data_IF_152795843416
#
_entry.id   IF_152795843416
#
_cell.length_a   1.000
_cell.length_b   1.000
_cell.length_c   1.000
_cell.angle_alpha   90.00
_cell.angle_beta   90.00
_cell.angle_gamma   90.00
#
_symmetry.space_group_name_H-M   'P 1'
#
loop_
_entity.id
_entity.type
_entity.pdbx_description
1 polymer ?
#
# COMPACT_ATOMS: atom_id res chain seq x y z
N UNK A 1 35.11 -16.38 27.83
CA UNK A 1 34.17 -16.05 28.65
C UNK A 1 33.16 -14.88 27.72
N UNK A 2 31.74 -15.06 27.39
CA UNK A 2 31.14 -14.55 26.37
C UNK A 2 30.48 -13.63 27.69
N UNK A 3 30.49 -12.23 26.71
CA UNK A 3 29.76 -11.17 27.66
C UNK A 3 28.66 -11.12 27.32
N UNK A 4 28.14 -11.49 27.65
CA UNK A 4 26.15 -11.17 27.40
C UNK A 4 25.72 -9.92 27.19
N UNK A 5 25.89 -10.13 25.58
CA UNK A 5 25.13 -8.07 25.77
C UNK A 5 23.73 -8.34 26.04
N UNK A 6 23.91 -7.23 27.01
CA UNK A 6 22.35 -6.96 27.67
C UNK A 6 21.86 -5.92 25.98
N UNK A 7 21.10 -6.66 26.15
CA UNK A 7 19.98 -5.54 24.73
C UNK A 7 19.81 -4.30 25.53
N UNK A 8 20.46 -3.31 24.91
CA UNK A 8 20.34 -2.06 25.04
C UNK A 8 18.83 -1.32 24.61
N UNK A 9 17.88 -0.84 25.37
CA UNK A 9 16.86 -0.49 25.36
C UNK A 9 16.86 0.59 23.89
N UNK A 10 15.40 0.74 22.96
CA UNK A 10 15.80 1.21 22.20
C UNK A 10 15.60 2.93 22.36
N UNK A 11 15.62 3.33 23.89
CA UNK A 11 16.05 4.90 24.30
C UNK A 11 17.29 4.76 24.27
N UNK A 12 18.05 4.15 24.96
CA UNK A 12 19.43 4.15 25.28
C UNK A 12 20.47 3.59 24.08
N UNK A 13 19.78 2.74 22.80
CA UNK A 13 20.04 3.18 21.43
C UNK A 13 19.94 4.43 20.37
N UNK A 14 18.88 5.23 20.53
CA UNK A 14 18.49 6.24 20.47
C UNK A 14 19.65 7.69 20.97
N UNK A 15 20.13 7.52 22.65
CA UNK A 15 20.86 8.13 23.27
C UNK A 15 22.37 8.44 22.48
N UNK A 16 22.83 6.92 22.24
CA UNK A 16 23.73 6.72 22.21
C UNK A 16 24.26 7.05 20.73
N UNK A 17 23.27 7.16 19.83
CA UNK A 17 22.99 8.03 17.96
C UNK A 17 23.76 9.58 18.28
N UNK A 18 22.57 9.92 19.36
CA UNK A 18 22.33 11.48 18.95
C UNK A 18 24.30 11.87 19.79
N UNK A 19 25.13 10.90 20.87
CA UNK A 19 26.30 11.42 20.90
C UNK A 19 27.28 11.27 19.85
N UNK A 20 26.51 9.86 19.24
CA UNK A 20 27.19 9.56 17.92
C UNK A 20 27.61 11.16 16.90
N UNK A 21 26.10 11.47 16.69
CA UNK A 21 26.17 12.35 15.81
C UNK A 21 26.95 13.44 16.68
N UNK A 22 26.51 14.16 18.02
CA UNK A 22 27.44 15.41 18.60
C UNK A 22 28.93 15.18 18.33
N UNK A 23 29.60 14.10 18.51
CA UNK A 23 30.75 14.06 18.57
C UNK A 23 31.35 14.15 17.20
N UNK A 24 30.46 13.42 16.04
CA UNK A 24 30.99 13.52 14.87
C UNK A 24 30.83 14.72 14.30
N UNK A 25 30.29 15.87 14.67
CA UNK A 25 29.74 16.94 14.38
C UNK A 25 28.57 17.04 13.52
N UNK A 26 27.64 16.24 13.02
CA UNK A 26 27.10 15.66 12.51
C UNK A 26 25.31 16.28 12.74
N UNK A 27 24.87 16.53 11.99
CA UNK A 27 23.13 16.83 12.21
C UNK A 27 22.15 15.79 12.02
N UNK A 28 21.21 16.47 12.39
CA UNK A 28 20.42 15.06 12.01
C UNK A 28 19.65 15.30 10.75
N UNK A 29 19.35 13.99 10.54
CA UNK A 29 19.14 14.35 8.90
C UNK A 29 17.91 14.24 8.54
N UNK A 30 17.29 15.57 7.67
CA UNK A 30 15.89 15.78 7.09
C UNK A 30 15.53 14.85 5.51
N UNK A 31 14.29 14.73 5.80
CA UNK A 31 13.27 14.62 4.47
C UNK A 31 13.22 15.41 3.14
N UNK A 32 12.83 15.23 2.22
CA UNK A 32 12.46 16.07 1.24
C UNK A 32 11.74 17.48 1.45
N UNK A 33 10.97 17.54 2.74
CA UNK A 33 10.26 18.64 3.17
C UNK A 33 10.56 19.09 3.90
N UNK A 34 11.96 18.84 4.82
CA UNK A 34 12.80 19.75 5.81
C UNK A 34 12.10 19.36 7.44
N UNK A 35 11.89 18.30 7.63
CA UNK A 35 11.53 17.55 8.90
C UNK A 35 12.24 16.51 8.99
N UNK A 36 12.82 16.12 10.34
CA UNK A 36 13.52 15.29 10.83
C UNK A 36 13.00 13.42 10.48
N UNK A 37 13.78 12.73 9.67
CA UNK A 37 13.88 11.70 8.87
C UNK A 37 13.88 10.44 9.77
N UNK A 38 12.74 10.62 10.67
CA UNK A 38 13.15 8.99 11.36
C UNK A 38 13.18 7.89 11.15
N UNK A 39 12.69 7.73 9.54
CA UNK A 39 13.45 6.18 9.02
C UNK A 39 15.02 6.10 8.96
N UNK A 40 15.98 7.37 8.69
CA UNK A 40 17.14 7.31 8.71
C UNK A 40 17.49 7.15 9.96
N UNK A 41 16.71 7.78 10.92
CA UNK A 41 17.39 7.93 12.39
C UNK A 41 17.34 6.13 13.04
N UNK A 42 15.84 5.81 12.45
CA UNK A 42 15.83 4.34 12.80
C UNK A 42 16.49 3.13 12.47
N UNK A 43 17.52 3.64 11.06
CA UNK A 43 18.11 2.61 10.38
C UNK A 43 19.59 2.85 11.08
N UNK A 44 19.81 3.82 11.39
CA UNK A 44 21.39 4.69 12.11
C UNK A 44 21.19 3.83 13.60
N UNK A 45 20.10 4.10 14.41
CA UNK A 45 20.49 3.93 15.57
C UNK A 45 19.57 2.51 15.69
N UNK A 46 19.55 1.62 14.58
CA UNK A 46 18.90 0.55 14.83
C UNK A 46 17.34 -0.30 15.99
N UNK A 47 17.11 0.84 15.57
CA UNK A 47 15.89 0.64 16.03
C UNK A 47 14.67 1.02 15.53
N UNK A 48 13.26 0.39 15.56
CA UNK A 48 12.34 0.39 14.29
C UNK A 48 11.74 2.06 14.21
N UNK A 49 11.38 1.87 13.28
CA UNK A 49 10.70 3.40 12.69
C UNK A 49 9.37 3.57 13.19
N UNK A 50 8.34 2.81 13.82
CA UNK A 50 7.38 2.79 14.83
C UNK A 50 7.48 3.12 15.79
N UNK A 51 8.44 2.78 16.56
CA UNK A 51 8.71 3.01 17.65
C UNK A 51 8.88 4.66 17.99
N UNK A 52 8.86 5.45 17.37
CA UNK A 52 8.97 7.00 17.66
C UNK A 52 7.92 7.55 17.29
N UNK A 53 6.92 7.03 16.88
CA UNK A 53 5.57 7.10 16.85
C UNK A 53 4.70 6.77 18.30
N UNK A 54 4.93 5.03 18.33
CA UNK A 54 4.38 4.99 19.48
C UNK A 54 4.88 4.92 20.63
N UNK A 55 6.21 5.72 20.89
CA UNK A 55 6.71 6.51 22.38
C UNK A 55 6.88 7.80 22.15
N UNK A 56 6.51 8.50 21.72
CA UNK A 56 6.12 10.08 21.28
C UNK A 56 6.00 10.53 22.58
N UNK A 57 4.78 10.31 23.19
CA UNK A 57 4.09 10.67 24.16
C UNK A 57 4.29 9.88 26.06
N UNK A 58 5.66 9.06 25.46
CA UNK A 58 6.45 7.98 26.91
C UNK A 58 7.36 8.85 27.50
N UNK A 59 6.88 9.07 28.42
CA UNK A 59 8.22 9.40 29.44
C UNK A 59 9.30 8.59 29.75
N UNK A 60 10.89 9.43 29.20
CA UNK A 60 11.66 8.38 29.21
C UNK A 60 12.68 8.95 29.81
N UNK A 61 12.69 10.49 30.37
CA UNK A 61 13.73 10.93 31.44
C UNK A 61 13.56 11.51 32.79
N UNK A 62 14.01 11.09 33.89
CA UNK A 62 13.87 11.23 35.18
C UNK A 62 12.85 13.13 35.52
N UNK A 63 13.50 13.80 34.82
CA UNK A 63 13.15 15.04 34.61
C UNK A 63 11.51 15.66 34.07
N UNK A 64 10.92 14.34 33.81
CA UNK A 64 9.20 14.10 33.21
C UNK A 64 9.25 14.23 32.03
N UNK A 65 10.32 14.19 30.87
CA UNK A 65 10.11 14.87 29.39
C UNK A 65 9.75 13.26 28.76
N UNK A 66 8.91 14.02 27.81
CA UNK A 66 8.40 12.90 26.72
C UNK A 66 9.43 12.41 25.52
N UNK A 67 9.47 11.39 24.97
CA UNK A 67 10.42 11.05 23.71
C UNK A 67 10.63 12.43 22.54
N UNK A 68 9.50 13.07 22.62
CA UNK A 68 8.99 13.51 21.65
C UNK A 68 9.88 15.24 22.28
N UNK A 69 9.70 15.56 23.35
CA UNK A 69 10.22 16.36 24.16
C UNK A 69 11.92 16.43 24.25
N UNK A 70 12.45 15.57 24.38
CA UNK A 70 13.77 14.75 24.38
C UNK A 70 14.33 15.46 23.17
N UNK A 71 13.68 14.59 21.89
CA UNK A 71 13.84 14.58 20.20
C UNK A 71 14.04 16.18 19.85
N UNK A 72 12.80 16.81 20.68
CA UNK A 72 13.18 18.24 19.91
C UNK A 72 14.13 19.05 20.46
N UNK A 73 14.71 18.68 22.03
CA UNK A 73 15.55 19.82 22.87
C UNK A 73 16.84 18.95 21.85
N UNK A 74 17.51 17.57 21.61
CA UNK A 74 18.12 16.97 20.58
C UNK A 74 18.25 18.05 19.56
N UNK A 75 17.52 17.86 18.65
CA UNK A 75 17.40 19.03 17.38
C UNK A 75 17.88 20.56 17.58
N UNK A 76 17.07 21.08 19.10
CA UNK A 76 17.70 22.24 19.51
C UNK A 76 19.17 22.34 19.92
N UNK A 77 19.77 21.74 20.29
CA UNK A 77 21.64 21.01 20.62
C UNK A 77 22.23 21.18 19.38
N UNK A 78 21.57 19.90 18.95
CA UNK A 78 22.92 19.32 17.69
C UNK A 78 22.16 20.43 16.54
N UNK A 79 21.41 20.53 15.75
CA UNK A 79 20.66 21.10 14.39
C UNK A 79 20.33 20.22 13.73
N UNK A 80 19.90 20.55 12.63
CA UNK A 80 19.31 19.36 11.44
C UNK A 80 19.87 20.26 10.15
N UNK A 81 20.48 18.97 9.06
CA UNK A 81 20.75 19.09 7.71
C UNK A 81 19.75 20.18 7.34
N UNK A 82 20.48 21.07 6.61
CA UNK A 82 19.73 21.88 5.62
C UNK A 82 19.99 21.19 4.42
N UNK A 83 18.64 20.93 4.03
CA UNK A 83 18.54 20.17 2.89
C UNK A 83 18.13 21.73 2.16
N UNK A 84 19.43 21.98 0.84
CA UNK A 84 19.09 23.50 -0.10
C UNK A 84 17.94 22.95 -1.05
N UNK A 85 16.40 23.60 -0.86
CA UNK A 85 15.07 23.06 -1.35
C UNK A 85 15.26 22.89 -2.68
N UNK A 86 15.01 21.63 -3.04
CA UNK A 86 15.12 20.73 -4.42
C UNK A 86 13.94 22.17 -5.50
N UNK A 87 14.66 22.31 -6.60
CA UNK A 87 14.31 23.60 -7.44
C UNK A 87 12.86 23.17 -7.32
N UNK A 88 11.64 23.96 -7.09
CA UNK A 88 10.43 23.90 -6.84
C UNK A 88 9.74 23.11 -8.55
N UNK A 89 10.61 23.60 -9.68
CA UNK A 89 10.53 23.25 -11.26
C UNK A 89 10.74 21.78 -11.06
N UNK A 90 11.52 21.55 -10.50
CA UNK A 90 12.33 19.80 -10.89
C UNK A 90 11.14 18.90 -9.80
N UNK A 91 10.64 19.37 -8.61
CA UNK A 91 9.82 18.36 -8.12
C UNK A 91 8.80 19.01 -9.34
N UNK A 92 7.96 19.48 -9.41
CA UNK A 92 6.57 19.68 -10.33
C UNK A 92 6.86 19.17 -11.82
N UNK A 93 7.92 18.80 -12.05
CA UNK A 93 8.41 17.87 -13.43
C UNK A 93 8.47 16.46 -13.09
N UNK A 94 8.67 15.88 -11.48
CA UNK A 94 8.95 14.69 -10.89
C UNK A 94 7.69 14.13 -10.89
N UNK A 95 6.84 14.97 -10.28
CA UNK A 95 5.24 15.18 -10.39
C UNK A 95 4.70 14.64 -11.51
N UNK A 96 4.70 15.34 -12.35
CA UNK A 96 4.15 14.80 -13.96
C UNK A 96 4.70 13.75 -14.60
N UNK A 97 5.92 13.76 -14.74
CA UNK A 97 6.00 12.64 -15.03
C UNK A 97 5.44 11.25 -14.20
N UNK A 98 5.71 11.08 -13.16
CA UNK A 98 4.83 10.18 -12.56
C UNK A 98 3.65 10.07 -12.50
N UNK A 99 3.20 10.99 -13.14
CA UNK A 99 1.23 11.09 -12.63
C UNK A 99 1.06 10.82 -14.25
N UNK A 100 1.83 11.27 -15.38
CA UNK A 100 1.71 10.99 -16.71
C UNK A 100 2.05 9.26 -17.01
N UNK A 101 2.82 8.55 -16.21
CA UNK A 101 2.84 6.95 -16.25
C UNK A 101 2.21 6.43 -15.88
N UNK A 102 1.77 6.72 -14.35
CA UNK A 102 0.62 6.32 -13.78
C UNK A 102 -0.93 6.14 -14.53
N UNK A 103 -1.44 7.64 -15.12
CA UNK A 103 -2.31 7.96 -16.08
C UNK A 103 -2.20 7.07 -17.33
N UNK A 104 -1.17 6.90 -18.04
CA UNK A 104 -0.84 5.49 -19.30
C UNK A 104 -0.91 4.36 -19.11
N UNK A 105 -0.84 4.06 -17.87
CA UNK A 105 -1.08 2.34 -17.15
C UNK A 105 -2.44 1.83 -17.08
N UNK A 106 -3.42 3.18 -15.87
CA UNK A 106 -4.38 2.94 -16.16
C UNK A 106 -5.59 3.06 -17.31
N UNK A 107 -4.90 3.69 -18.30
CA UNK A 107 -5.37 3.94 -19.46
C UNK A 107 -5.43 2.39 -20.46
N UNK A 108 -4.21 1.86 -20.09
CA UNK A 108 -4.08 0.66 -20.94
C UNK A 108 -5.07 -0.64 -19.92
N UNK A 109 -4.87 -0.76 -19.10
CA UNK A 109 -5.71 -1.67 -18.39
C UNK A 109 -6.83 -1.46 -18.23
N UNK A 110 -7.62 -0.12 -18.31
CA UNK A 110 -9.00 0.06 -18.55
C UNK A 110 -9.17 -0.10 -20.03
N UNK A 111 -8.39 -0.23 -20.81
CA UNK A 111 -8.93 -0.91 -22.33
C UNK A 111 -8.81 -2.11 -22.40
N UNK A 112 -7.86 -2.70 -21.93
CA UNK A 112 -8.33 -4.15 -21.80
C UNK A 112 -8.99 -5.10 -21.25
N UNK A 113 -9.52 -4.00 -19.47
CA UNK A 113 -11.03 -4.70 -18.86
C UNK A 113 -12.25 -4.66 -19.78
N UNK A 114 -12.22 -2.97 -20.56
CA UNK A 114 -13.42 -2.74 -21.60
C UNK A 114 -13.58 -3.97 -22.32
N UNK A 115 -12.14 -4.58 -22.94
CA UNK A 115 -12.39 -5.58 -24.39
C UNK A 115 -12.66 -7.04 -23.65
N UNK A 116 -12.36 -7.61 -22.52
CA UNK A 116 -13.00 -8.61 -21.44
C UNK A 116 -14.13 -8.46 -21.15
N UNK A 117 -14.76 -7.54 -21.12
CA UNK A 117 -16.31 -7.19 -20.64
C UNK A 117 -17.01 -7.24 -21.53
N UNK A 118 -16.67 -6.89 -22.88
CA UNK A 118 -17.60 -7.18 -24.25
C UNK A 118 -17.75 -8.14 -24.48
N UNK A 119 -16.82 -9.21 -24.67
CA UNK A 119 -16.44 -10.50 -24.81
C UNK A 119 -17.19 -11.64 -23.74
N UNK A 120 -17.34 -10.72 -22.43
CA UNK A 120 -17.88 -11.76 -21.60
C UNK A 120 -19.47 -11.50 -21.81
N UNK A 121 -19.98 -9.95 -21.90
CA UNK A 121 -21.44 -10.05 -22.23
C UNK A 121 -21.47 -10.76 -23.79
N UNK A 122 -21.19 -11.08 -24.85
CA UNK A 122 -21.45 -11.70 -26.16
C UNK A 122 -22.02 -12.87 -25.67
N UNK A 123 -20.31 -13.65 -24.62
CA UNK A 123 -20.73 -14.58 -24.54
C UNK A 123 -22.34 -15.41 -23.51
N UNK A 124 -22.60 -14.32 -22.68
CA UNK A 124 -23.42 -14.15 -22.18
C UNK A 124 -24.55 -14.25 -22.57
N UNK A 125 -24.97 -13.42 -23.61
CA UNK A 125 -26.08 -13.28 -24.91
C UNK A 125 -26.09 -14.51 -25.32
N UNK A 126 -25.48 -15.11 -25.76
CA UNK A 126 -25.21 -16.25 -26.48
C UNK A 126 -25.83 -17.39 -25.76
N UNK A 127 -24.88 -17.85 -24.44
CA UNK A 127 -25.90 -18.91 -23.35
C UNK A 127 -27.10 -18.58 -23.65
N UNK A 128 -27.45 -17.30 -23.15
CA UNK A 128 -28.57 -16.99 -22.75
C UNK A 128 -29.78 -17.31 -24.14
N UNK A 129 -29.62 -17.21 -25.16
CA UNK A 129 -29.93 -17.53 -26.38
C UNK A 129 -30.16 -19.06 -26.16
N UNK A 130 -29.09 -19.38 -26.39
CA UNK A 130 -29.47 -21.28 -26.35
C UNK A 130 -29.60 -22.05 -25.47
N UNK A 131 -29.76 -21.24 -24.11
CA UNK A 131 -30.67 -22.17 -23.05
C UNK A 131 -32.05 -21.64 -23.16
N UNK A 132 -32.54 -20.59 -23.97
CA UNK A 132 -33.83 -20.30 -24.39
C UNK A 132 -34.39 -21.53 -25.52
N UNK A 133 -33.39 -21.65 -26.15
CA UNK A 133 -33.73 -22.72 -27.15
C UNK A 133 -33.85 -24.30 -26.73
N UNK A 134 -32.86 -24.59 -26.12
CA UNK A 134 -32.67 -26.09 -25.34
C UNK A 134 -33.84 -25.37 -24.70
N UNK A 135 -34.36 -25.07 -24.00
CA UNK A 135 -35.86 -24.85 -22.94
C UNK A 135 -37.13 -25.12 -23.79
N UNK A 136 -37.34 -24.70 -24.83
CA UNK A 136 -38.39 -24.44 -25.65
C UNK A 136 -38.48 -25.98 -26.46
N UNK A 137 -37.30 -25.93 -26.54
CA UNK A 137 -37.53 -27.76 -27.22
C UNK A 137 -37.54 -28.55 -26.24
N UNK A 138 -37.18 -28.73 -25.02
CA UNK A 138 -37.36 -29.25 -23.88
C UNK A 138 -38.82 -30.27 -23.62
N UNK A 139 -39.22 -28.68 -23.43
CA UNK A 139 -40.96 -28.14 -23.35
C UNK A 139 -42.09 -28.60 -24.17
N UNK A 140 -41.60 -28.56 -25.68
CA UNK A 140 -41.70 -29.28 -26.88
C UNK A 140 -42.23 -30.52 -26.98
N UNK A 141 -40.65 -31.12 -26.66
CA UNK A 141 -40.80 -33.01 -26.17
C UNK A 141 -41.46 -33.47 -25.18
N UNK A 142 -41.43 -32.85 -24.02
CA UNK A 142 -42.55 -32.87 -22.94
C UNK A 142 -43.92 -33.14 -23.37
N UNK A 143 -44.59 -32.07 -24.09
CA UNK A 143 -45.80 -31.90 -24.36
C UNK A 143 -46.34 -33.02 -25.73
N UNK A 144 -45.36 -33.63 -26.45
CA UNK A 144 -45.86 -34.49 -27.23
C UNK A 144 -45.23 -35.86 -26.87
N UNK A 145 -44.53 -35.95 -25.58
CA UNK A 145 -44.69 -37.07 -25.03
C UNK A 145 -46.05 -37.39 -24.15
N UNK A 146 -46.51 -36.14 -23.54
CA UNK A 146 -47.90 -36.10 -22.86
C UNK A 146 -48.70 -36.30 -23.81
N UNK A 147 -48.78 -36.04 -24.78
CA UNK A 147 -50.03 -36.19 -26.15
C UNK A 147 -49.87 -38.07 -26.40
N UNK A 148 -48.62 -37.96 -27.00
CA UNK A 148 -48.21 -39.90 -26.94
C UNK A 148 -48.94 -40.78 -25.60
N UNK A 149 -49.08 -40.28 -24.81
CA UNK A 149 -49.19 -41.03 -23.73
C UNK A 149 -51.01 -41.16 -23.43
N UNK A 150 -51.85 -40.09 -23.50
CA UNK A 150 -52.90 -39.90 -24.03
C UNK A 150 -53.56 -40.50 -24.84
N UNK A 151 -53.38 -40.24 -25.86
CA UNK A 151 -53.81 -40.74 -27.11
C UNK A 151 -53.03 -41.83 -27.93
N UNK A 152 -52.08 -42.40 -27.24
CA UNK A 152 -52.16 -44.06 -28.39
C UNK A 152 -50.75 -43.24 -29.75
N UNK A 153 -50.99 -41.81 -29.98
CA UNK A 153 -50.13 -41.73 -30.96
C UNK A 153 -48.81 -41.58 -31.38
N UNK A 154 -48.00 -42.20 -32.03
CA UNK A 154 -46.32 -41.88 -32.33
C UNK A 154 -46.18 -40.95 -33.06
N UNK A 155 -45.23 -39.58 -32.50
CA UNK A 155 -45.02 -38.77 -33.52
C UNK A 155 -43.49 -39.08 -33.55
N UNK A 156 -43.02 -39.19 -34.62
CA UNK A 156 -41.51 -39.62 -35.28
C UNK A 156 -41.02 -38.04 -35.26
N UNK A 157 -40.06 -37.45 -34.86
CA UNK A 157 -39.32 -36.42 -34.81
C UNK A 157 -38.35 -36.10 -36.35
#
# INVERSE_FOLDING_TARGET
MAISEEKRSPFERYRDYVLELEQAGKKFPVNQFGDVNFSKIADECGNRRQWFSESAKKVFCPNGDTLEQVIAKDIRRIGSEFVLAKDPEAVLVDIADSKSREANRLRSMLEQKSKENEILREQVERLSAEVRLLRASAAEITTQQELMIDSGRSFIL
#
